data_IF_111309907631
#
_entry.id   IF_111309907631
#
_cell.length_a   1.000
_cell.length_b   1.000
_cell.length_c   1.000
_cell.angle_alpha   90.00
_cell.angle_beta   90.00
_cell.angle_gamma   90.00
#
_symmetry.space_group_name_H-M   'P 1'
#
loop_
_entity.id
_entity.type
_entity.pdbx_description
1 polymer ?
#
# COMPACT_ATOMS: atom_id res chain seq x y z
N UNK A 1 -22.30 19.13 -15.72
CA UNK A 1 -20.87 18.27 -15.69
C UNK A 1 -20.02 18.12 -14.55
N UNK A 2 -19.76 17.47 -13.64
CA UNK A 2 -19.01 17.66 -12.97
C UNK A 2 -17.52 17.03 -13.31
N UNK A 3 -16.73 18.40 -12.90
CA UNK A 3 -15.53 18.26 -13.05
C UNK A 3 -14.50 17.39 -12.66
N UNK A 4 -13.59 16.71 -13.88
CA UNK A 4 -12.99 15.45 -13.63
C UNK A 4 -11.88 15.80 -12.68
N UNK A 5 -11.01 14.99 -11.86
CA UNK A 5 -9.47 15.50 -11.53
C UNK A 5 -9.16 14.28 -12.03
N UNK A 6 -8.10 14.66 -12.77
CA UNK A 6 -6.72 14.19 -13.69
C UNK A 6 -5.58 13.68 -12.80
N UNK A 7 -5.08 12.74 -12.78
CA UNK A 7 -3.52 12.29 -12.28
C UNK A 7 -2.81 12.43 -13.26
N UNK A 8 -1.96 12.81 -13.56
CA UNK A 8 -1.30 12.39 -14.76
C UNK A 8 0.84 11.45 -14.01
N UNK A 9 0.60 10.28 -14.35
CA UNK A 9 1.68 8.88 -14.23
C UNK A 9 2.41 9.17 -15.24
N UNK A 10 3.93 9.48 -14.70
CA UNK A 10 5.18 9.54 -15.60
C UNK A 10 5.47 7.75 -15.30
N UNK A 11 6.26 7.48 -16.27
CA UNK A 11 7.25 6.38 -15.94
C UNK A 11 8.13 6.69 -15.18
N UNK A 12 8.42 5.38 -14.25
CA UNK A 12 9.25 5.66 -12.76
C UNK A 12 11.07 5.31 -13.24
N UNK A 13 10.99 5.15 -14.32
CA UNK A 13 12.39 4.32 -14.89
C UNK A 13 12.37 4.20 -16.42
N UNK A 14 13.59 4.44 -17.13
CA UNK A 14 13.60 4.15 -18.59
C UNK A 14 13.36 2.70 -18.75
N UNK A 15 12.34 1.84 -19.43
CA UNK A 15 12.35 0.53 -19.70
C UNK A 15 11.51 0.24 -20.77
N UNK A 16 11.01 -1.12 -20.53
CA UNK A 16 9.53 -1.28 -21.24
C UNK A 16 8.26 -1.57 -20.63
N UNK A 17 7.55 -0.74 -21.11
CA UNK A 17 6.12 -0.94 -19.67
C UNK A 17 5.63 -2.21 -20.29
N UNK A 18 4.81 -2.20 -19.14
CA UNK A 18 4.28 -3.76 -19.22
C UNK A 18 2.57 -3.62 -18.69
N UNK A 19 1.60 -4.28 -19.31
CA UNK A 19 0.80 -4.30 -18.10
C UNK A 19 0.66 -5.20 -16.79
N UNK A 20 0.09 -4.65 -15.86
CA UNK A 20 0.04 -5.71 -14.61
C UNK A 20 0.01 -7.19 -14.39
N UNK A 21 -0.71 -7.34 -15.11
CA UNK A 21 -1.16 -8.96 -15.91
C UNK A 21 -0.12 -9.77 -16.47
N UNK A 22 0.93 -8.76 -16.96
CA UNK A 22 2.52 -9.58 -17.49
C UNK A 22 3.67 -9.80 -15.68
N UNK A 23 3.58 -9.30 -15.03
CA UNK A 23 4.05 -9.35 -14.28
C UNK A 23 4.45 -10.77 -13.02
N UNK A 24 5.46 -11.67 -12.91
CA UNK A 24 5.23 -12.55 -12.47
C UNK A 24 4.70 -12.87 -10.79
N UNK A 25 4.21 -12.40 -10.48
CA UNK A 25 3.20 -11.86 -9.35
C UNK A 25 2.05 -11.80 -9.34
N UNK A 26 1.14 -12.96 -8.45
CA UNK A 26 -0.27 -12.56 -8.36
C UNK A 26 -1.04 -11.93 -7.71
N UNK A 27 -0.20 -11.26 -6.59
CA UNK A 27 -0.58 -9.71 -5.55
C UNK A 27 -0.49 -8.70 -6.83
N UNK A 28 0.68 -8.54 -7.77
CA UNK A 28 0.28 -7.27 -8.64
C UNK A 28 -0.89 -7.76 -9.56
N UNK A 29 -0.36 -8.63 -10.32
CA UNK A 29 -1.02 -8.88 -11.88
C UNK A 29 -2.29 -9.77 -11.67
N UNK A 30 -3.06 -9.75 -10.45
CA UNK A 30 -4.43 -9.55 -10.57
C UNK A 30 -4.82 -8.35 -10.18
N UNK A 31 -3.92 -7.47 -9.60
CA UNK A 31 -4.52 -6.07 -9.45
C UNK A 31 -5.11 -5.93 -7.58
N UNK A 32 -4.32 -6.95 -7.08
CA UNK A 32 -5.23 -6.90 -5.67
C UNK A 32 -4.25 -6.39 -4.88
N UNK A 33 -3.19 -5.48 -5.23
CA UNK A 33 -2.46 -4.67 -4.62
C UNK A 33 -3.16 -2.89 -5.31
N UNK A 34 -4.34 -2.60 -6.22
CA UNK A 34 -4.67 -1.67 -6.93
C UNK A 34 -4.10 -2.11 -8.73
N UNK A 35 -4.62 -0.43 -8.89
CA UNK A 35 -4.73 -1.06 -10.48
C UNK A 35 -3.25 -0.01 -11.08
N UNK A 36 -2.97 -0.13 -11.95
CA UNK A 36 -1.47 0.49 -12.28
C UNK A 36 -0.90 -0.22 -13.83
N UNK A 37 0.87 -0.32 -13.56
CA UNK A 37 1.69 -0.71 -14.05
C UNK A 37 2.38 -1.07 -14.18
N UNK A 38 3.55 -1.85 -14.75
CA UNK A 38 4.90 -2.19 -14.56
C UNK A 38 5.99 -1.90 -15.52
N UNK A 39 7.16 -2.05 -15.27
CA UNK A 39 8.32 -1.39 -16.32
C UNK A 39 9.41 -2.38 -16.08
N UNK A 40 10.05 -2.92 -16.97
CA UNK A 40 11.35 -4.09 -16.84
C UNK A 40 12.15 -2.66 -17.40
N UNK A 41 12.89 -1.89 -16.15
CA UNK A 41 13.87 -0.77 -16.51
C UNK A 41 15.07 -1.78 -17.12
N UNK A 42 15.90 -0.77 -17.82
CA UNK A 42 17.12 -0.43 -18.79
C UNK A 42 17.77 0.68 -17.58
N UNK A 43 16.88 1.00 -16.67
CA UNK A 43 18.51 1.77 -16.06
C UNK A 43 17.91 1.52 -14.51
N UNK A 44 18.72 1.73 -13.78
CA UNK A 44 18.70 1.60 -12.15
C UNK A 44 17.98 3.32 -11.23
N UNK A 45 17.98 4.52 -12.17
CA UNK A 45 17.94 5.80 -11.36
C UNK A 45 15.85 5.47 -11.69
N UNK A 46 15.46 5.46 -10.62
CA UNK A 46 14.01 5.36 -10.14
C UNK A 46 13.60 7.12 -9.69
N UNK A 47 12.31 8.11 -10.88
CA UNK A 47 12.29 8.88 -10.58
C UNK A 47 10.55 8.71 -10.01
N UNK A 48 10.21 9.73 -8.72
CA UNK A 48 9.22 10.30 -8.67
C UNK A 48 7.84 9.76 -9.92
N UNK A 49 6.83 9.19 -9.56
CA UNK A 49 5.27 9.25 -10.77
C UNK A 49 4.74 10.20 -11.02
N UNK A 50 4.35 11.12 -9.89
CA UNK A 50 3.60 12.40 -10.03
C UNK A 50 4.42 13.23 -8.59
N UNK A 51 3.50 14.73 -8.47
CA UNK A 51 3.57 15.41 -7.40
C UNK A 51 3.03 14.28 -6.41
N UNK A 52 3.36 14.72 -5.20
CA UNK A 52 2.83 14.81 -3.47
C UNK A 52 3.88 14.42 -2.71
N UNK A 53 3.67 13.38 -1.55
CA UNK A 53 4.60 13.86 -0.09
C UNK A 53 5.24 12.12 -0.14
N UNK A 54 6.08 12.07 0.01
CA UNK A 54 6.59 10.61 0.37
C UNK A 54 5.66 10.03 1.62
N UNK A 55 5.02 9.32 1.53
CA UNK A 55 4.26 8.53 2.37
C UNK A 55 4.81 7.16 3.62
N UNK A 56 5.74 6.74 3.12
CA UNK A 56 6.34 5.30 3.35
C UNK A 56 7.71 5.28 2.38
N UNK A 57 8.94 4.41 3.16
CA UNK A 57 9.74 4.20 2.59
C UNK A 57 10.40 2.89 3.19
N UNK A 58 10.20 1.43 2.59
CA UNK A 58 10.05 0.70 3.25
C UNK A 58 11.27 0.04 3.55
N UNK A 59 11.71 -0.50 5.14
CA UNK A 59 12.52 -1.00 5.98
C UNK A 59 13.93 -1.31 4.63
N UNK A 60 13.55 -2.29 4.31
CA UNK A 60 14.62 -2.96 3.10
C UNK A 60 14.55 -1.96 1.45
N UNK A 61 14.04 -0.72 2.07
CA UNK A 61 14.47 0.17 0.84
C UNK A 61 13.53 -0.34 -0.69
N UNK A 62 13.18 -1.76 -0.65
CA UNK A 62 12.50 -1.81 -2.12
C UNK A 62 11.19 -1.25 -2.68
N UNK A 63 10.38 -0.58 -1.68
CA UNK A 63 9.38 0.24 -1.80
C UNK A 63 9.44 1.62 -1.67
N UNK A 64 8.63 2.21 -1.77
CA UNK A 64 8.32 3.60 -2.08
C UNK A 64 6.92 4.28 -2.14
N UNK A 65 6.26 4.90 -1.22
CA UNK A 65 5.03 5.47 -0.96
C UNK A 65 4.90 6.86 -1.18
N UNK A 66 4.08 7.71 -2.19
CA UNK A 66 3.90 8.33 -2.41
C UNK A 66 2.18 9.28 -2.54
N UNK A 67 1.79 9.91 -1.51
CA UNK A 67 0.34 10.71 -1.74
C UNK A 67 0.59 11.56 -2.58
N UNK A 68 -0.23 11.49 -3.51
CA UNK A 68 -0.36 12.66 -4.21
C UNK A 68 -1.64 13.73 -3.68
N UNK A 69 -1.69 15.04 -3.92
CA UNK A 69 -2.78 15.87 -3.28
C UNK A 69 -4.22 15.89 -3.86
N UNK A 70 -4.64 14.96 -5.08
CA UNK A 70 -5.74 14.53 -5.36
C UNK A 70 -6.68 13.34 -4.52
N UNK A 71 -5.39 12.65 -3.70
CA UNK A 71 -5.84 11.87 -2.88
C UNK A 71 -5.42 10.40 -3.33
N UNK A 72 -4.70 10.31 -4.72
CA UNK A 72 -4.50 9.11 -5.10
C UNK A 72 -2.69 8.55 -3.99
N UNK A 73 -2.59 7.09 -3.70
CA UNK A 73 -1.94 6.62 -2.46
C UNK A 73 -0.85 5.72 -3.81
N UNK A 74 0.20 6.21 -4.39
CA UNK A 74 1.10 5.58 -5.09
C UNK A 74 1.91 4.50 -4.48
N UNK A 75 2.03 2.85 -4.81
CA UNK A 75 3.07 2.12 -4.38
C UNK A 75 4.11 2.09 -6.07
N UNK A 76 5.32 2.55 -5.05
CA UNK A 76 6.35 1.83 -6.39
C UNK A 76 7.43 0.66 -5.47
N UNK A 77 7.14 -0.70 -6.61
CA UNK A 77 7.92 -1.41 -5.92
C UNK A 77 9.12 -1.99 -7.27
N UNK A 78 10.20 -2.23 -6.53
CA UNK A 78 11.65 -2.37 -6.74
C UNK A 78 11.96 -3.89 -6.90
N UNK A 79 10.97 -4.48 -8.48
CA UNK A 79 12.07 -6.09 -8.19
C UNK A 79 10.93 -7.32 -7.42
N UNK A 80 10.68 -8.15 -7.75
CA UNK A 80 10.26 -9.00 -7.35
C UNK A 80 10.74 -9.88 -6.16
N UNK A 81 10.02 -10.29 -5.19
CA UNK A 81 11.05 -10.82 -4.05
C UNK A 81 12.62 -10.08 -3.53
N UNK A 82 12.45 -8.78 -3.56
CA UNK A 82 13.56 -8.02 -3.37
C UNK A 82 13.64 -7.57 -2.02
N UNK A 83 12.92 -7.92 -1.02
CA UNK A 83 12.85 -7.77 0.12
C UNK A 83 14.49 -8.56 1.07
N UNK A 84 14.46 -10.16 0.38
CA UNK A 84 15.09 -10.27 1.20
C UNK A 84 17.02 -10.28 0.94
N UNK A 85 17.18 -9.46 -0.39
CA UNK A 85 18.46 -8.49 -0.76
C UNK A 85 18.72 -7.43 0.83
N UNK A 86 17.73 -7.02 1.70
CA UNK A 86 18.01 -6.49 2.85
C UNK A 86 18.49 -5.23 2.59
N UNK A 87 18.21 -4.13 1.36
CA UNK A 87 18.21 -2.73 1.26
C UNK A 87 19.36 -2.75 0.57
N UNK A 88 20.32 -3.88 0.12
CA UNK A 88 21.50 -3.63 -0.13
C UNK A 88 21.40 -3.16 -1.73
N UNK A 89 20.79 -3.44 -2.90
CA UNK A 89 20.66 -2.95 -4.23
C UNK A 89 20.08 -1.28 -4.16
N UNK A 90 19.78 -0.94 -3.25
CA UNK A 90 18.62 0.38 -2.84
C UNK A 90 19.46 1.44 -2.40
N UNK A 91 19.91 2.75 -2.89
CA UNK A 91 20.04 3.61 -2.05
C UNK A 91 19.14 5.14 -2.83
N UNK A 92 18.72 5.11 -1.38
CA UNK A 92 17.29 5.79 -1.50
C UNK A 92 17.37 7.48 -1.30
N UNK A 93 17.28 8.51 -1.53
CA UNK A 93 17.40 10.27 -1.73
C UNK A 93 16.45 10.70 -1.02
N UNK A 94 15.22 9.86 -0.89
CA UNK A 94 13.90 10.95 0.19
C UNK A 94 13.38 9.68 1.25
N UNK A 95 12.91 10.33 2.07
CA UNK A 95 12.29 9.90 3.41
C UNK A 95 11.01 10.13 3.72
N UNK A 96 10.10 9.55 4.37
CA UNK A 96 8.76 10.03 4.85
C UNK A 96 8.56 11.34 5.33
N UNK A 97 7.41 12.46 4.64
CA UNK A 97 7.33 13.90 4.89
C UNK A 97 8.22 14.39 3.80
N UNK A 98 8.83 14.26 3.21
CA UNK A 98 9.37 14.77 1.87
C UNK A 98 8.55 14.89 0.42
N UNK A 99 8.61 16.32 0.39
CA UNK A 99 7.45 16.89 -0.72
C UNK A 99 8.46 16.07 -2.21
N UNK A 100 8.25 16.05 -3.33
CA UNK A 100 8.70 15.48 -4.63
C UNK A 100 7.46 15.81 -5.18
N UNK A 101 8.01 16.28 -6.90
CA UNK A 101 7.73 16.48 -8.18
C UNK A 101 8.19 15.58 -9.03
N UNK A 102 7.59 15.10 -10.02
CA UNK A 102 6.80 14.09 -11.02
C UNK A 102 8.73 14.30 -12.06
N UNK A 103 9.11 13.28 -12.08
CA UNK A 103 10.76 13.20 -12.04
C UNK A 103 11.75 13.52 -11.39
N UNK A 104 11.75 13.83 -9.90
CA UNK A 104 12.82 14.35 -9.04
C UNK A 104 13.29 12.56 -8.59
N UNK A 105 14.25 12.20 -9.25
CA UNK A 105 14.92 11.32 -8.35
C UNK A 105 15.05 10.65 -7.45
N UNK A 106 14.21 9.49 -7.05
CA UNK A 106 13.62 8.65 -5.33
C UNK A 106 14.79 7.90 -5.06
N UNK A 107 15.09 6.69 -5.42
CA UNK A 107 15.39 5.60 -5.33
C UNK A 107 16.90 5.49 -6.82
N UNK A 108 17.88 5.11 -6.05
CA UNK A 108 18.36 4.13 -7.35
C UNK A 108 18.64 2.79 -7.03
N UNK A 109 18.53 1.92 -7.59
CA UNK A 109 18.45 0.41 -7.99
C UNK A 109 19.92 -0.01 -8.47
N UNK A 110 20.26 -0.99 -7.61
CA UNK A 110 21.50 -1.43 -8.35
C UNK A 110 20.76 -2.91 -9.35
N UNK A 111 20.31 -2.87 -10.67
CA UNK A 111 20.01 -3.78 -10.90
C UNK A 111 20.83 -5.39 -11.65
N UNK A 112 22.12 -5.23 -11.68
CA UNK A 112 22.98 -6.23 -12.21
C UNK A 112 22.82 -6.99 -10.13
N UNK A 113 23.09 -6.44 -9.21
CA UNK A 113 22.77 -7.05 -7.91
C UNK A 113 21.48 -8.00 -8.44
N UNK A 114 20.47 -7.25 -8.11
CA UNK A 114 19.23 -7.94 -8.31
C UNK A 114 19.06 -8.83 -9.21
N UNK A 115 19.94 -9.02 -10.40
CA UNK A 115 19.89 -9.73 -10.90
C UNK A 115 20.86 -11.04 -10.59
N UNK A 116 22.09 -11.06 -10.34
CA UNK A 116 22.91 -11.91 -9.72
C UNK A 116 22.27 -12.59 -8.46
N UNK A 117 21.38 -12.26 -7.76
CA UNK A 117 20.67 -12.80 -6.77
C UNK A 117 19.40 -13.62 -7.19
N UNK A 118 19.47 -13.84 -8.26
CA UNK A 118 18.09 -14.61 -9.21
C UNK A 118 16.66 -13.97 -8.92
N UNK A 119 16.98 -12.47 -8.88
CA UNK A 119 15.48 -11.80 -8.60
C UNK A 119 15.08 -11.16 -10.17
N UNK A 120 13.48 -10.74 -9.79
CA UNK A 120 13.63 -10.17 -11.17
C UNK A 120 14.05 -8.71 -10.81
N UNK A 121 13.86 -7.72 -11.88
CA UNK A 121 13.98 -6.29 -11.56
C UNK A 121 12.68 -5.37 -11.94
N UNK A 122 11.59 -6.01 -12.20
CA UNK A 122 10.54 -5.21 -12.99
C UNK A 122 10.05 -4.35 -11.19
N UNK A 123 9.49 -2.89 -12.11
CA UNK A 123 9.39 -1.96 -11.10
C UNK A 123 8.29 -1.92 -11.24
N UNK A 124 7.12 -2.07 -10.48
CA UNK A 124 5.63 -1.84 -9.99
C UNK A 124 5.10 -0.51 -10.47
N UNK A 125 4.29 -0.44 -10.43
CA UNK A 125 3.65 1.09 -9.66
C UNK A 125 2.25 0.65 -9.66
N UNK A 126 1.61 1.01 -8.40
CA UNK A 126 0.11 0.47 -8.16
C UNK A 126 -0.65 1.55 -7.39
N UNK A 127 -1.81 1.98 -7.81
CA UNK A 127 -2.41 3.29 -7.27
C UNK A 127 -3.61 2.13 -6.09
N UNK A 128 -2.62 2.24 -4.97
CA UNK A 128 -3.14 1.02 -3.54
C UNK A 128 -4.61 1.16 -3.34
N UNK A 129 -5.16 2.47 -3.34
CA UNK A 129 -6.48 2.90 -3.23
C UNK A 129 -7.39 3.01 -4.01
N UNK A 130 -7.14 2.54 -6.12
CA UNK A 130 -7.77 2.35 -6.75
C UNK A 130 -9.01 2.10 -6.66
N UNK A 131 -9.24 1.24 -6.14
CA UNK A 131 -11.21 0.88 -5.90
C UNK A 131 -12.06 1.61 -5.11
N UNK A 132 -11.34 3.05 -4.40
CA UNK A 132 -11.84 3.75 -3.62
C UNK A 132 -12.12 4.97 -4.46
N UNK A 133 -11.14 5.38 -5.00
CA UNK A 133 -10.81 6.66 -5.98
C UNK A 133 -10.80 7.10 -7.51
N UNK A 134 -10.56 5.86 -7.97
CA UNK A 134 -10.55 5.50 -9.47
C UNK A 134 -11.64 5.25 -10.13
N UNK A 135 -11.98 5.90 -11.17
CA UNK A 135 -13.02 5.85 -12.15
C UNK A 135 -12.45 5.35 -13.52
N UNK A 136 -11.45 5.43 -13.97
CA UNK A 136 -10.38 5.08 -14.71
C UNK A 136 -9.27 5.20 -14.57
N UNK A 137 -8.49 3.78 -14.97
CA UNK A 137 -6.81 4.35 -15.42
C UNK A 137 -6.64 4.16 -17.04
N UNK A 138 -6.62 5.35 -18.06
CA UNK A 138 -5.92 4.86 -19.35
C UNK A 138 -4.52 4.70 -19.31
N UNK A 139 -3.64 3.78 -19.57
CA UNK A 139 -2.32 3.67 -19.73
C UNK A 139 -2.21 2.73 -21.76
N UNK A 140 -1.15 4.07 -21.58
CA UNK A 140 -1.05 4.24 -23.43
C UNK A 140 0.26 3.22 -23.55
N UNK A 141 0.65 2.94 -24.91
CA UNK A 141 2.24 2.09 -25.49
C UNK A 141 2.27 0.98 -24.07
N UNK A 142 1.85 0.16 -23.74
CA UNK A 142 2.38 -1.33 -23.12
C UNK A 142 2.81 -1.83 -24.50
N UNK A 143 4.24 -2.83 -24.07
CA UNK A 143 5.02 -3.00 -25.00
C UNK A 143 5.98 -2.53 -25.88
N UNK A 144 6.14 -1.26 -25.23
CA UNK A 144 6.96 -0.24 -25.85
C UNK A 144 8.11 0.28 -24.57
N UNK A 145 9.25 0.69 -25.34
CA UNK A 145 10.11 1.53 -24.66
C UNK A 145 9.29 3.01 -24.33
N UNK A 146 9.90 3.22 -23.07
CA UNK A 146 9.35 4.76 -22.17
C UNK A 146 10.76 5.19 -21.99
N UNK A 147 10.77 6.40 -21.35
CA UNK A 147 11.93 7.43 -20.71
C UNK A 147 11.03 7.87 -19.24
N UNK A 148 12.07 7.84 -18.14
CA UNK A 148 11.67 8.39 -17.15
C UNK A 148 11.10 9.48 -17.46
N UNK A 149 9.90 10.06 -16.50
CA UNK A 149 9.56 11.03 -16.58
C UNK A 149 8.31 11.48 -17.84
N UNK A 150 8.41 10.74 -18.94
CA UNK A 150 7.32 10.89 -19.77
C UNK A 150 5.95 10.03 -19.21
N UNK A 151 5.15 11.08 -19.25
CA UNK A 151 3.24 10.70 -19.31
C UNK A 151 3.19 9.14 -19.88
N UNK A 152 2.87 8.03 -18.90
CA UNK A 152 2.37 6.98 -19.43
C UNK A 152 1.11 6.14 -18.98
N UNK A 153 0.32 6.86 -18.29
CA UNK A 153 -0.89 6.86 -17.64
C UNK A 153 -1.16 8.11 -17.15
N UNK A 154 -2.65 8.01 -17.25
CA UNK A 154 -3.88 8.82 -16.83
C UNK A 154 -4.88 8.28 -16.14
N UNK A 155 -4.73 8.74 -14.85
CA UNK A 155 -5.80 8.56 -14.03
C UNK A 155 -7.33 9.49 -13.29
N UNK A 156 -7.99 8.98 -13.88
CA UNK A 156 -9.55 9.68 -13.83
C UNK A 156 -10.04 9.56 -12.49
N UNK A 157 -9.70 10.09 -11.50
CA UNK A 157 -10.22 10.16 -10.01
C UNK A 157 -11.64 10.59 -9.52
N UNK A 158 -12.69 10.43 -9.32
CA UNK A 158 -14.17 10.72 -8.46
C UNK A 158 -14.01 11.67 -7.78
N UNK A 159 -14.79 13.10 -8.60
CA UNK A 159 -14.80 14.33 -7.64
C UNK A 159 -15.55 14.09 -6.41
N UNK A 160 -14.58 14.83 -5.45
CA UNK A 160 -14.95 14.64 -3.75
C UNK A 160 -13.83 14.52 -2.98
N UNK A 161 -12.90 13.81 -2.88
CA UNK A 161 -12.09 14.10 -1.83
C UNK A 161 -11.28 15.20 -1.57
N UNK A 162 -12.06 15.81 -0.85
CA UNK A 162 -11.89 16.66 0.20
C UNK A 162 -10.74 16.55 0.91
N UNK A 163 -9.43 17.02 0.78
CA UNK A 163 -8.49 16.87 1.67
C UNK A 163 -8.95 17.91 3.33
N UNK A 164 -9.79 17.45 3.75
CA UNK A 164 -10.77 17.72 4.81
C UNK A 164 -11.31 16.54 5.67
N UNK A 165 -10.45 15.68 5.81
CA UNK A 165 -10.96 14.65 7.04
C UNK A 165 -9.62 15.00 7.83
N UNK A 166 -9.63 15.94 8.74
CA UNK A 166 -8.88 16.19 9.58
C UNK A 166 -9.84 16.09 10.44
N UNK A 167 -9.80 14.80 11.38
CA UNK A 167 -10.80 14.84 12.60
C UNK A 167 -12.35 15.87 13.12
N UNK A 168 -12.98 15.19 12.17
CA UNK A 168 -14.38 14.89 13.10
C UNK A 168 -15.19 13.67 12.97
N UNK A 169 -15.25 12.84 13.86
CA UNK A 169 -15.92 11.75 14.43
C UNK A 169 -17.28 12.21 14.15
N UNK A 170 -17.66 11.64 12.54
CA UNK A 170 -19.20 10.74 12.39
C UNK A 170 -19.74 9.41 12.49
N UNK A 171 -20.30 9.63 13.71
CA UNK A 171 -21.36 8.50 14.22
C UNK A 171 -21.93 8.03 12.99
N UNK A 172 -21.46 6.87 11.96
CA UNK A 172 -22.55 6.20 11.16
C UNK A 172 -21.44 5.11 10.79
N UNK A 173 -22.13 3.87 10.53
CA UNK A 173 -21.89 2.61 10.14
C UNK A 173 -20.85 2.96 9.18
N UNK A 174 -19.66 2.93 9.02
CA UNK A 174 -18.70 2.73 7.66
C UNK A 174 -19.36 1.14 6.62
N UNK A 175 -18.45 1.49 5.64
CA UNK A 175 -18.75 -0.20 4.89
C UNK A 175 -18.18 -1.04 5.62
N UNK A 176 -17.40 -0.75 6.60
CA UNK A 176 -16.44 -2.21 7.21
C UNK A 176 -17.05 -2.32 8.60
N UNK A 177 -17.99 -1.54 8.83
CA UNK A 177 -18.10 -1.88 10.61
C UNK A 177 -18.97 -2.60 10.95
N UNK A 178 -19.37 -3.95 10.28
CA UNK A 178 -19.91 -4.94 10.79
C UNK A 178 -18.65 -6.33 10.69
N UNK A 179 -17.63 -5.81 9.62
CA UNK A 179 -16.39 -6.70 9.70
C UNK A 179 -15.67 -6.43 11.00
N UNK A 180 -15.32 -5.18 11.57
CA UNK A 180 -15.17 -4.81 12.29
C UNK A 180 -15.35 -5.18 13.39
N UNK A 181 -16.36 -5.13 13.78
CA UNK A 181 -16.98 -5.53 14.89
C UNK A 181 -16.80 -7.45 15.41
N UNK A 182 -17.24 -8.08 13.83
CA UNK A 182 -16.97 -9.31 13.88
C UNK A 182 -15.62 -9.45 14.09
N UNK A 183 -14.23 -9.33 13.61
CA UNK A 183 -13.35 -9.41 13.98
C UNK A 183 -13.00 -8.48 15.80
N UNK A 184 -13.37 -7.96 16.20
CA UNK A 184 -13.17 -7.67 17.66
C UNK A 184 -13.70 -8.55 18.78
N UNK A 185 -14.87 -8.71 18.06
CA UNK A 185 -15.49 -9.99 19.10
C UNK A 185 -14.95 -10.87 18.86
N UNK A 186 -14.46 -11.36 17.97
CA UNK A 186 -13.53 -13.21 17.78
C UNK A 186 -12.03 -13.13 17.74
N UNK A 187 -11.25 -11.56 18.22
CA UNK A 187 -10.08 -11.70 18.53
C UNK A 187 -10.20 -11.82 20.69
N UNK A 188 -11.65 -12.34 21.34
CA UNK A 188 -11.82 -12.16 22.23
C UNK A 188 -12.41 -11.02 22.91
N UNK A 189 -13.03 -9.60 22.46
CA UNK A 189 -13.26 -8.50 22.40
C UNK A 189 -11.91 -7.24 22.98
N UNK A 190 -12.96 -5.89 23.10
CA UNK A 190 -11.81 -5.11 23.21
C UNK A 190 -11.13 -5.56 24.69
N UNK A 191 -11.54 -6.13 25.58
CA UNK A 191 -10.93 -6.18 26.64
C UNK A 191 -9.86 -7.74 26.53
N UNK A 192 -9.77 -7.72 25.41
CA UNK A 192 -8.33 -8.58 25.25
C UNK A 192 -7.58 -8.03 24.47
N UNK A 193 -8.08 -6.86 23.53
CA UNK A 193 -7.21 -6.37 22.99
C UNK A 193 -5.84 -5.08 24.13
N UNK A 194 -4.64 -5.11 23.74
CA UNK A 194 -3.96 -4.25 24.05
C UNK A 194 -3.60 -3.20 23.11
N UNK A 195 -3.33 -3.34 21.94
CA UNK A 195 -3.08 -2.02 20.61
C UNK A 195 -2.90 -2.98 19.26
N UNK A 196 -3.82 -2.26 18.31
CA UNK A 196 -4.04 -2.49 16.93
C UNK A 196 -3.39 -1.68 16.30
N UNK A 197 -2.34 -2.22 15.18
CA UNK A 197 -1.89 -1.07 14.18
C UNK A 197 -2.12 -2.10 13.04
N UNK A 198 -1.56 -1.14 11.47
CA UNK A 198 -2.10 -1.98 10.67
C UNK A 198 -0.99 -1.96 9.29
N UNK A 199 -0.61 -2.31 8.33
CA UNK A 199 0.71 -2.23 7.17
C UNK A 199 -0.39 -2.21 6.49
N UNK A 200 -0.15 -2.30 4.80
CA UNK A 200 -0.52 -2.15 3.77
C UNK A 200 -1.75 -3.37 3.67
N UNK A 201 -1.42 -4.72 4.09
CA UNK A 201 -2.35 -5.73 4.11
C UNK A 201 -2.95 -6.76 5.35
N UNK A 202 -2.35 -5.91 6.72
CA UNK A 202 -2.88 -6.37 7.48
C UNK A 202 -3.01 -5.55 9.15
N UNK A 203 -3.85 -5.95 9.44
CA UNK A 203 -4.21 -6.09 10.50
C UNK A 203 -3.29 -6.83 11.66
N UNK A 204 -2.85 -5.73 12.68
CA UNK A 204 -1.61 -6.34 13.68
C UNK A 204 -2.65 -6.02 14.95
N UNK A 205 -3.35 -7.27 15.71
CA UNK A 205 -3.47 -7.02 17.03
C UNK A 205 -2.31 -7.39 18.44
N UNK A 206 -2.14 -6.74 19.21
CA UNK A 206 -1.01 -6.90 20.19
C UNK A 206 -2.66 -7.74 21.08
N UNK A 207 -2.33 -8.90 21.45
CA UNK A 207 -3.67 -9.55 22.18
C UNK A 207 -3.12 -9.41 23.62
N UNK A 208 -4.28 -9.61 24.54
CA UNK A 208 -3.51 -10.27 26.05
C UNK A 208 -3.55 -11.58 26.15
N UNK A 209 -4.48 -12.10 25.60
CA UNK A 209 -4.26 -13.35 25.23
C UNK A 209 -4.72 -13.91 24.34
N UNK A 210 -4.04 -14.81 23.31
CA UNK A 210 -3.83 -15.18 21.81
C UNK A 210 -4.56 -16.23 21.89
N UNK A 211 -5.13 -17.34 23.06
CA UNK A 211 -6.18 -18.34 22.88
C UNK A 211 -8.03 -17.96 23.19
N UNK A 212 -7.62 -16.40 23.67
CA UNK A 212 -9.34 -16.32 23.25
C UNK A 212 -9.59 -15.75 22.00
N UNK A 213 -8.87 -15.94 21.19
CA UNK A 213 -9.10 -15.06 19.55
C UNK A 213 -9.85 -16.94 18.75
N UNK A 214 -10.84 -16.71 17.72
CA UNK A 214 -11.09 -17.73 17.40
C UNK A 214 -10.48 -17.55 15.77
N UNK A 215 -9.59 -18.11 15.23
CA UNK A 215 -8.59 -18.55 13.96
C UNK A 215 -9.46 -19.04 12.97
N UNK A 216 -10.37 -19.98 13.21
CA UNK A 216 -11.18 -20.43 12.55
C UNK A 216 -12.44 -19.68 11.47
N UNK A 217 -12.87 -18.94 12.95
CA UNK A 217 -14.05 -17.76 12.18
C UNK A 217 -13.45 -16.87 11.71
N UNK A 218 -12.61 -16.22 12.52
CA UNK A 218 -12.05 -14.89 11.55
C UNK A 218 -11.44 -15.31 9.74
N UNK A 219 -10.89 -16.54 10.58
CA UNK A 219 -10.43 -16.97 8.65
C UNK A 219 -11.43 -16.97 7.52
N UNK A 220 -12.55 -17.47 8.08
CA UNK A 220 -13.96 -17.81 7.08
C UNK A 220 -15.07 -16.43 7.28
N UNK A 221 -14.25 -15.21 7.56
CA UNK A 221 -14.91 -13.98 7.49
C UNK A 221 -15.24 -13.31 6.09
N UNK A 222 -15.89 -12.78 5.37
CA UNK A 222 -16.17 -12.24 4.33
C UNK A 222 -15.24 -11.04 3.92
N UNK A 223 -14.04 -10.76 3.27
CA UNK A 223 -12.82 -9.77 3.59
C UNK A 223 -11.93 -10.12 4.44
N UNK A 224 -11.68 -11.15 4.90
CA UNK A 224 -10.33 -12.05 5.33
C UNK A 224 -9.98 -12.92 4.77
N UNK A 225 -8.83 -12.42 4.19
CA UNK A 225 -7.41 -13.54 3.63
C UNK A 225 -7.31 -14.81 4.13
N UNK A 226 -6.67 -14.76 5.69
CA UNK A 226 -6.48 -15.40 6.37
C UNK A 226 -5.44 -14.91 7.83
N UNK A 227 -5.62 -15.42 8.65
CA UNK A 227 -5.05 -15.16 9.59
C UNK A 227 -3.23 -15.57 10.23
N UNK A 228 -2.36 -15.04 10.87
CA UNK A 228 -1.22 -15.36 10.87
C UNK A 228 -0.53 -15.23 12.04
N UNK A 229 -0.03 -15.91 13.10
CA UNK A 229 0.49 -15.58 13.98
C UNK A 229 2.17 -15.28 14.23
N UNK A 230 2.33 -13.84 14.64
CA UNK A 230 4.14 -14.06 14.54
C UNK A 230 4.52 -12.74 15.10
N UNK A 231 5.79 -12.74 16.11
CA UNK A 231 6.25 -11.72 16.71
C UNK A 231 5.46 -11.13 17.99
N UNK A 232 4.73 -12.17 18.27
CA UNK A 232 3.71 -11.28 19.47
C UNK A 232 2.56 -11.06 19.01
N UNK A 233 2.35 -10.74 17.98
CA UNK A 233 1.23 -10.60 17.06
C UNK A 233 0.53 -11.22 16.08
N UNK A 234 -1.00 -11.24 16.68
CA UNK A 234 -2.30 -11.53 15.80
C UNK A 234 -2.40 -10.46 14.78
N UNK A 235 -2.11 -11.73 13.65
CA UNK A 235 -2.45 -10.60 12.50
C UNK A 235 -3.59 -11.10 11.20
N UNK A 236 -4.41 -9.75 10.91
CA UNK A 236 -5.67 -10.66 9.95
C UNK A 236 -5.32 -9.96 8.87
N UNK A 237 -5.28 -10.84 7.91
CA UNK A 237 -4.65 -10.32 6.45
C UNK A 237 -6.10 -10.00 5.50
N UNK A 238 -6.08 -8.74 5.44
CA UNK A 238 -7.46 -7.78 4.79
C UNK A 238 -7.25 -7.90 3.37
N UNK A 239 -5.98 -7.03 3.22
CA UNK A 239 -5.46 -7.02 1.46
C UNK A 239 -5.70 -5.42 1.56
N UNK A 240 -6.31 -4.89 0.25
CA UNK A 240 -6.38 -3.40 0.28
C UNK A 240 -6.95 -2.68 1.23
N UNK A 241 -8.19 -2.96 1.27
CA UNK A 241 -9.26 -2.60 2.22
C UNK A 241 -8.56 -2.39 3.93
N UNK A 242 -7.67 -2.99 4.18
CA UNK A 242 -6.56 -2.69 5.66
C UNK A 242 -6.88 -1.30 6.14
N UNK A 243 -6.48 -0.36 5.95
CA UNK A 243 -7.02 0.93 6.26
C UNK A 243 -8.53 1.17 6.62
N UNK A 244 -9.56 0.87 5.98
CA UNK A 244 -10.64 0.83 6.10
C UNK A 244 -11.26 0.30 7.43
N UNK A 245 -10.92 -1.01 7.54
CA UNK A 245 -11.50 -1.56 7.93
C UNK A 245 -10.34 -1.26 9.57
N UNK A 246 -9.14 -1.07 9.40
CA UNK A 246 -8.60 -0.81 10.97
C UNK A 246 -9.11 0.55 11.56
N UNK A 247 -9.57 1.50 10.57
CA UNK A 247 -10.49 2.56 11.09
C UNK A 247 -11.99 2.59 11.70
N UNK A 248 -12.83 1.65 11.09
CA UNK A 248 -14.04 0.89 11.25
C UNK A 248 -13.48 0.10 13.26
N UNK A 249 -12.26 -0.53 12.97
CA UNK A 249 -11.98 -0.86 14.38
C UNK A 249 -11.71 0.20 15.09
N UNK A 250 -11.26 1.17 15.02
CA UNK A 250 -10.55 2.09 15.85
C UNK A 250 -12.00 3.15 16.28
N UNK A 251 -12.64 3.29 15.15
CA UNK A 251 -14.22 3.87 15.25
C UNK A 251 -14.63 3.26 16.82
N UNK A 252 -14.83 1.87 16.89
CA UNK A 252 -15.61 0.50 17.40
C UNK A 252 -14.89 0.90 19.21
N UNK A 253 -13.41 0.46 18.98
CA UNK A 253 -13.19 0.35 19.64
C UNK A 253 -12.42 1.42 20.82
N UNK A 254 -12.12 2.86 20.26
CA UNK A 254 -11.13 3.86 20.41
C UNK A 254 -9.91 4.44 20.25
N UNK A 255 -9.89 5.35 19.81
CA UNK A 255 -8.37 5.58 19.59
C UNK A 255 -7.19 5.49 20.64
N UNK A 256 -7.15 4.93 21.62
CA UNK A 256 -6.41 4.56 22.50
C UNK A 256 -5.57 3.25 22.20
N UNK A 257 -6.09 2.45 21.27
CA UNK A 257 -5.12 1.47 21.13
C UNK A 257 -4.28 1.85 19.93
N UNK A 258 -4.14 2.83 19.26
CA UNK A 258 -3.76 2.76 18.14
C UNK A 258 -2.16 2.58 18.53
N UNK A 259 -1.63 2.87 19.65
CA UNK A 259 -0.32 3.18 20.14
C UNK A 259 0.49 1.78 20.88
N UNK A 260 1.32 1.41 20.12
CA UNK A 260 2.35 -0.44 20.26
C UNK A 260 3.29 0.16 21.56
N UNK A 261 3.74 1.47 21.73
CA UNK A 261 4.93 2.10 22.57
C UNK A 261 4.20 1.87 23.99
N UNK A 262 2.76 2.10 24.11
CA UNK A 262 2.29 2.43 25.91
C UNK A 262 2.07 1.30 26.26
N UNK A 263 2.55 -0.05 26.07
CA UNK A 263 1.84 -0.98 26.85
C UNK A 263 3.08 -2.06 26.71
N UNK A 264 4.03 -2.02 26.82
CA UNK A 264 5.51 -2.45 26.83
C UNK A 264 6.37 -2.66 28.58
N UNK A 265 5.53 -1.47 29.45
CA UNK A 265 6.27 -1.83 30.85
C UNK A 265 4.80 -1.51 31.66
N UNK A 266 4.22 -2.81 31.94
CA UNK A 266 4.18 -3.10 33.73
C UNK A 266 3.94 -4.77 33.48
#
# INVERSE_FOLDING_TARGET
MSKQTLISLVAPANGKLLALSKVNDPVFSQGLMGQGFAIEPTSGNIVAPADGIVTLVSETKHALGIKTKDGADILIHLGIDTVELNGKPFEVAVKPGDAVQAGDSVIKMNLQMVRDAGKETTIILALTNSNDILQELLTTNFDKDVVAGTVVAVATVKAGIDNKKNSTVKKGNGKYADLAADIVENVGGTGNINSVIHCITRLRFYLKDDAKANDDKIENMKGVITVAKAGGQYQVIIGQAVTDVYDAVINQIGTEYTDAEATAEQ
#
